data_IF_951724489700
#
_entry.id   IF_951724489700
#
_cell.length_a   1.000
_cell.length_b   1.000
_cell.length_c   1.000
_cell.angle_alpha   90.00
_cell.angle_beta   90.00
_cell.angle_gamma   90.00
#
_symmetry.space_group_name_H-M   'P 1'
#
loop_
_entity.id
_entity.type
_entity.pdbx_description
1 polymer ?
#
# COMPACT_ATOMS: atom_id res chain seq x y z
N UNK A 1 -9.91 -1.16 27.97
CA UNK A 1 -10.89 -0.11 27.64
C UNK A 1 -10.62 0.24 26.33
N UNK A 2 -11.33 0.24 25.54
CA UNK A 2 -11.67 1.56 24.23
C UNK A 2 -11.47 2.51 24.29
N UNK A 3 -10.21 3.03 23.71
CA UNK A 3 -10.40 4.53 24.27
C UNK A 3 -10.64 5.46 23.35
N UNK A 4 -12.27 5.35 22.76
CA UNK A 4 -12.28 6.04 21.09
C UNK A 4 -13.66 7.13 21.79
N UNK A 5 -13.70 8.23 21.34
CA UNK A 5 -15.29 8.53 20.99
C UNK A 5 -15.93 8.02 20.35
N UNK A 6 -17.12 8.09 20.28
CA UNK A 6 -18.19 7.58 19.36
C UNK A 6 -17.82 8.26 18.26
N UNK A 7 -17.23 7.78 17.32
CA UNK A 7 -17.45 8.56 15.93
C UNK A 7 -17.77 7.26 14.97
N UNK A 8 -18.81 8.17 13.81
CA UNK A 8 -18.92 7.49 12.70
C UNK A 8 -17.48 6.95 11.66
N UNK A 9 -17.66 5.71 11.61
CA UNK A 9 -15.95 5.18 10.93
C UNK A 9 -16.28 5.89 9.36
N UNK A 10 -14.94 6.05 8.97
CA UNK A 10 -14.82 6.99 7.29
C UNK A 10 -13.94 5.85 6.96
N UNK A 11 -13.96 5.33 5.44
CA UNK A 11 -13.51 4.73 4.95
C UNK A 11 -12.23 5.89 3.95
N UNK A 12 -11.00 5.47 3.85
CA UNK A 12 -9.39 6.34 3.72
C UNK A 12 -9.82 5.36 2.09
N UNK A 13 -9.74 6.39 1.30
CA UNK A 13 -9.53 5.76 -0.17
C UNK A 13 -7.98 6.41 -0.53
N UNK A 14 -6.61 6.25 -0.41
CA UNK A 14 -5.67 6.83 -0.88
C UNK A 14 -5.06 6.26 -2.58
N UNK A 15 -5.23 7.48 -3.05
CA UNK A 15 -5.24 6.92 -4.58
C UNK A 15 -6.01 6.32 -5.23
N UNK A 16 -7.26 6.15 -4.94
CA UNK A 16 -8.23 5.44 -5.11
C UNK A 16 -8.25 3.92 -4.47
N UNK A 17 -7.49 3.59 -4.00
CA UNK A 17 -7.57 2.19 -3.07
C UNK A 17 -8.00 2.38 -1.77
N UNK A 18 -8.76 1.66 -1.27
CA UNK A 18 -8.69 1.36 0.23
C UNK A 18 -7.56 0.87 1.54
N UNK A 19 -7.18 2.10 2.03
CA UNK A 19 -6.14 1.88 2.98
C UNK A 19 -6.82 1.40 4.52
N UNK A 20 -5.88 -0.21 4.19
CA UNK A 20 -5.83 -0.79 5.53
C UNK A 20 -5.59 0.25 6.54
N UNK A 21 -6.34 0.32 7.69
CA UNK A 21 -5.40 0.04 8.76
C UNK A 21 -6.04 -0.30 9.42
N UNK A 22 -5.68 -0.54 11.21
CA UNK A 22 -5.46 -0.88 12.24
C UNK A 22 -7.10 -0.55 12.97
N UNK A 23 -6.54 0.69 13.15
CA UNK A 23 -7.57 1.87 13.45
C UNK A 23 -8.24 2.72 12.73
N UNK A 24 -9.68 2.51 12.58
CA UNK A 24 -10.48 3.18 11.73
C UNK A 24 -10.36 4.60 11.83
N UNK A 25 -10.59 5.30 10.54
CA UNK A 25 -10.64 6.41 10.82
C UNK A 25 -11.93 6.84 11.07
N UNK A 26 -12.73 7.98 11.78
CA UNK A 26 -13.54 8.83 12.48
C UNK A 26 -13.68 9.80 12.00
N UNK A 27 -15.11 10.05 11.83
CA UNK A 27 -15.88 11.69 11.84
C UNK A 27 -16.20 12.17 13.69
N UNK A 28 -15.39 12.73 13.85
CA UNK A 28 -15.65 13.36 15.06
C UNK A 28 -15.59 14.87 15.03
N UNK A 29 -16.14 15.77 16.02
CA UNK A 29 -16.65 16.91 15.65
C UNK A 29 -16.24 17.64 14.62
N UNK A 30 -17.34 17.17 13.63
CA UNK A 30 -17.12 17.61 12.41
C UNK A 30 -15.52 17.77 11.61
N UNK A 31 -15.00 16.94 12.27
CA UNK A 31 -13.50 16.87 11.51
C UNK A 31 -13.57 15.15 11.33
N UNK A 32 -12.57 14.89 10.11
CA UNK A 32 -12.04 13.41 9.84
C UNK A 32 -10.84 12.86 10.49
N UNK A 33 -11.11 12.46 11.60
CA UNK A 33 -9.69 12.30 12.34
C UNK A 33 -8.89 10.94 11.33
N UNK A 34 -7.87 10.76 11.53
CA UNK A 34 -7.31 9.50 10.98
C UNK A 34 -6.20 9.28 11.72
N UNK A 35 -5.69 8.33 12.09
CA UNK A 35 -4.51 7.66 11.96
C UNK A 35 -3.37 8.11 11.67
N UNK A 36 -2.04 8.22 12.63
CA UNK A 36 -1.16 8.85 12.03
C UNK A 36 -0.36 7.85 11.18
N UNK A 37 -0.24 6.38 11.45
CA UNK A 37 -0.25 5.27 10.52
C UNK A 37 -1.34 4.52 9.88
N UNK A 38 -1.21 3.96 9.10
CA UNK A 38 -0.75 4.49 7.65
C UNK A 38 -0.58 5.66 6.57
N UNK A 39 -1.86 6.81 7.28
CA UNK A 39 -1.52 7.15 5.85
C UNK A 39 -1.03 8.63 6.36
N UNK A 40 -0.51 9.09 6.98
CA UNK A 40 0.50 10.51 7.34
C UNK A 40 1.65 10.12 6.55
N UNK A 41 1.93 8.75 6.84
CA UNK A 41 3.83 8.27 6.76
C UNK A 41 3.53 7.41 5.28
N UNK A 42 2.47 7.89 4.70
CA UNK A 42 2.74 7.64 3.08
C UNK A 42 2.12 9.22 2.39
N UNK A 43 1.88 10.07 2.95
CA UNK A 43 1.49 11.39 2.39
C UNK A 43 2.32 12.14 2.39
N UNK A 44 3.61 12.07 2.98
CA UNK A 44 4.69 12.81 3.82
C UNK A 44 5.92 11.84 3.47
N UNK A 45 7.01 12.74 2.86
CA UNK A 45 8.23 12.53 1.99
C UNK A 45 8.73 12.42 3.54
N UNK A 46 9.21 12.90 4.55
CA UNK A 46 9.96 13.04 5.59
C UNK A 46 8.76 13.29 7.16
N UNK A 47 9.10 12.50 8.52
CA UNK A 47 8.07 12.77 9.64
C UNK A 47 8.98 12.31 10.58
N UNK A 48 9.04 13.44 11.52
CA UNK A 48 10.02 12.95 12.71
C UNK A 48 9.51 13.72 14.00
N UNK A 49 9.13 13.79 14.99
CA UNK A 49 9.23 14.34 16.14
C UNK A 49 10.16 15.62 16.60
N UNK A 50 9.59 17.02 17.20
CA UNK A 50 10.03 17.98 17.81
C UNK A 50 9.78 18.40 18.89
N UNK A 51 10.05 17.75 20.18
CA UNK A 51 9.46 17.51 21.06
C UNK A 51 8.08 16.63 21.67
N UNK A 52 7.16 17.63 21.70
CA UNK A 52 5.15 16.94 21.59
C UNK A 52 5.13 17.44 20.37
N UNK A 53 5.51 18.01 19.48
CA UNK A 53 5.09 18.29 17.84
C UNK A 53 5.66 17.22 16.84
N UNK A 54 4.49 16.52 16.14
CA UNK A 54 4.84 15.84 14.90
C UNK A 54 4.78 16.52 13.51
N UNK A 55 6.29 16.60 13.05
CA UNK A 55 6.63 17.57 11.93
C UNK A 55 6.29 16.99 10.93
N UNK A 56 5.75 17.14 10.06
CA UNK A 56 5.60 16.50 8.64
C UNK A 56 6.10 17.78 7.26
N UNK A 57 6.90 16.33 6.67
CA UNK A 57 7.35 16.71 5.46
C UNK A 57 6.90 16.68 3.81
N UNK A 58 6.38 17.42 3.09
CA UNK A 58 6.07 16.71 1.45
C UNK A 58 6.38 18.40 0.66
N UNK A 59 7.48 17.93 -0.17
CA UNK A 59 8.18 18.45 -1.38
C UNK A 59 8.40 20.18 -0.97
N UNK A 60 9.01 20.58 0.02
CA UNK A 60 9.48 21.36 0.93
C UNK A 60 8.18 21.83 1.52
N UNK A 61 6.75 21.48 2.17
CA UNK A 61 5.95 22.38 2.64
C UNK A 61 6.36 21.75 4.01
N UNK A 62 5.89 21.93 5.28
CA UNK A 62 6.04 21.76 6.20
C UNK A 62 5.10 22.01 7.29
N UNK A 63 4.29 20.97 7.88
CA UNK A 63 3.64 20.80 8.52
C UNK A 63 3.62 20.39 10.20
N UNK A 64 3.17 21.55 11.28
CA UNK A 64 3.49 20.96 12.65
C UNK A 64 2.23 20.57 13.28
N UNK A 65 2.14 19.63 13.66
CA UNK A 65 0.69 19.40 14.43
C UNK A 65 1.12 19.01 16.20
N UNK A 66 0.48 19.61 16.74
CA UNK A 66 1.17 19.18 18.43
C UNK A 66 0.15 18.01 18.80
N UNK A 67 1.11 17.04 19.60
CA UNK A 67 0.25 15.70 19.80
C UNK A 67 0.59 15.44 21.76
N UNK A 68 0.00 15.30 21.98
CA UNK A 68 -0.26 14.77 23.62
C UNK A 68 1.00 13.70 24.03
N UNK A 69 1.73 14.05 24.97
CA UNK A 69 2.85 13.32 25.44
C UNK A 69 2.59 11.88 25.23
N UNK A 70 1.19 11.32 25.51
CA UNK A 70 1.06 9.99 25.55
C UNK A 70 1.26 9.75 24.44
N UNK A 71 0.59 10.23 22.95
CA UNK A 71 1.10 9.89 21.61
C UNK A 71 2.28 9.98 21.15
N UNK A 72 3.30 10.32 21.61
CA UNK A 72 4.69 10.63 21.14
C UNK A 72 5.21 9.06 21.04
N UNK A 73 4.97 8.48 22.25
CA UNK A 73 5.56 6.66 22.24
C UNK A 73 4.53 5.76 21.39
N UNK A 74 3.33 6.37 21.24
CA UNK A 74 2.23 5.38 20.27
C UNK A 74 1.82 5.70 19.25
N UNK A 75 3.00 6.05 17.99
CA UNK A 75 2.22 6.79 16.71
C UNK A 75 1.01 5.98 16.21
N UNK A 76 0.83 5.08 16.27
CA UNK A 76 -0.25 4.29 15.53
C UNK A 76 -1.75 4.37 16.12
N UNK A 77 -1.62 4.81 17.69
CA UNK A 77 -2.95 5.46 18.23
C UNK A 77 -3.07 6.78 18.30
N UNK A 78 -2.27 7.58 17.40
CA UNK A 78 -2.39 9.28 17.15
C UNK A 78 -3.33 9.68 16.32
N UNK A 79 -4.48 10.20 16.18
CA UNK A 79 -4.86 10.89 15.76
C UNK A 79 -4.75 11.98 15.15
N UNK A 80 -4.77 12.59 14.28
CA UNK A 80 -5.01 14.04 13.84
C UNK A 80 -6.37 14.20 12.90
N UNK A 81 -6.33 15.59 12.65
CA UNK A 81 -8.02 16.05 11.90
C UNK A 81 -7.09 15.49 10.53
N UNK A 82 -7.40 15.22 9.62
CA UNK A 82 -6.92 14.89 7.84
C UNK A 82 -7.12 16.25 6.99
N UNK A 83 -8.32 16.77 7.44
CA UNK A 83 -8.17 17.90 6.23
C UNK A 83 -7.77 18.72 6.44
N UNK A 84 -7.03 19.84 7.46
CA UNK A 84 -5.96 20.67 7.79
C UNK A 84 -4.59 20.29 7.59
N UNK A 85 -4.28 18.71 7.89
CA UNK A 85 -2.76 18.46 7.73
C UNK A 85 -2.69 17.92 6.20
N UNK A 86 -3.55 17.21 5.14
CA UNK A 86 -3.52 17.09 4.35
C UNK A 86 -3.38 18.56 3.31
N UNK A 87 -4.05 19.19 3.43
CA UNK A 87 -3.87 20.17 2.78
C UNK A 87 -2.56 21.20 2.69
N UNK A 88 -2.67 21.51 4.00
CA UNK A 88 -1.33 22.06 3.90
C UNK A 88 0.33 21.79 3.71
N UNK A 89 -0.07 20.25 3.67
CA UNK A 89 1.04 19.48 2.85
C UNK A 89 0.64 19.39 1.04
N UNK A 90 -0.22 20.14 0.83
CA UNK A 90 -0.65 20.20 -0.56
C UNK A 90 -1.14 19.14 -1.63
N UNK A 91 -1.62 17.99 -0.31
CA UNK A 91 -2.02 17.09 -0.88
C UNK A 91 -3.49 17.32 -0.96
N UNK A 92 -4.03 16.57 -2.15
CA UNK A 92 -5.67 17.43 -2.26
C UNK A 92 -6.37 15.85 -1.89
N UNK A 93 -7.41 16.42 -0.83
CA UNK A 93 -8.71 16.19 0.16
C UNK A 93 -9.75 15.88 -0.26
N UNK A 94 -10.62 14.99 -0.39
CA UNK A 94 -12.08 15.65 -0.62
C UNK A 94 -13.08 14.85 0.56
N UNK A 95 -13.94 15.19 0.70
CA UNK A 95 -14.91 13.92 1.89
C UNK A 95 -16.58 13.57 1.04
N UNK A 96 -16.53 13.06 0.69
CA UNK A 96 -17.76 12.50 0.38
C UNK A 96 -18.73 12.13 1.64
N UNK A 97 -19.62 12.93 2.02
CA UNK A 97 -20.53 12.47 3.01
C UNK A 97 -21.74 11.17 2.80
N UNK A 98 -22.26 10.87 1.80
CA UNK A 98 -23.05 10.28 1.67
C UNK A 98 -22.64 8.17 1.97
N UNK A 99 -21.25 8.41 1.22
CA UNK A 99 -20.46 6.88 1.30
C UNK A 99 -19.87 7.16 2.16
N UNK A 100 -19.67 8.32 3.08
CA UNK A 100 -18.52 8.09 4.27
C UNK A 100 -16.80 7.72 4.13
N UNK A 101 -16.70 8.41 2.48
CA UNK A 101 -15.26 8.42 2.74
C UNK A 101 -14.20 9.54 2.54
N UNK A 102 -13.36 9.08 2.46
CA UNK A 102 -12.10 10.65 2.45
C UNK A 102 -11.53 10.08 1.34
N UNK A 103 -11.44 10.63 0.06
CA UNK A 103 -10.50 10.22 -0.89
C UNK A 103 -9.48 11.22 -1.19
N UNK A 104 -8.11 10.89 -0.82
CA UNK A 104 -6.60 11.68 -0.60
C UNK A 104 -6.28 11.23 -2.07
N UNK A 105 -5.64 12.07 -2.75
CA UNK A 105 -4.61 11.91 -4.07
C UNK A 105 -3.06 12.81 -3.94
N UNK A 106 -2.33 11.41 -4.08
CA UNK A 106 -0.82 11.84 -3.83
C UNK A 106 -0.25 11.89 -5.28
N UNK A 107 -0.26 13.45 -5.58
CA UNK A 107 0.55 13.47 -6.63
C UNK A 107 1.90 12.42 -7.16
N UNK A 108 1.82 12.33 -8.07
CA UNK A 108 3.37 11.12 -8.10
C UNK A 108 4.33 12.38 -8.31
N UNK A 109 5.36 12.09 -7.34
CA UNK A 109 6.43 12.80 -7.33
C UNK A 109 7.55 12.37 -8.08
N UNK A 110 8.08 13.60 -9.06
CA UNK A 110 9.11 13.17 -9.81
C UNK A 110 10.39 12.89 -9.19
N UNK A 111 10.52 11.14 -9.37
CA UNK A 111 12.10 10.60 -9.50
C UNK A 111 12.70 11.72 -10.07
N UNK A 112 13.24 12.56 -9.28
CA UNK A 112 14.76 13.48 -10.26
C UNK A 112 15.79 12.17 -10.33
N UNK A 113 16.33 11.68 -11.80
CA UNK A 113 17.55 11.18 -11.60
C UNK A 113 18.84 12.07 -11.43
N UNK A 114 19.40 11.38 -10.80
CA UNK A 114 21.00 12.05 -10.73
C UNK A 114 21.24 12.07 -12.27
N UNK A 115 21.03 13.54 -12.18
CA UNK A 115 21.78 14.17 -13.78
C UNK A 115 22.88 14.39 -13.48
N UNK A 116 24.30 14.16 -14.76
CA UNK A 116 23.89 13.27 -15.69
C UNK A 116 25.05 12.02 -15.66
N UNK A 117 24.88 10.51 -15.88
CA UNK A 117 25.59 9.69 -15.87
C UNK A 117 27.17 10.52 -16.49
N UNK A 118 28.23 10.53 -15.78
CA UNK A 118 29.75 10.44 -16.37
C UNK A 118 30.61 9.58 -17.00
N UNK A 119 30.03 9.05 -17.95
CA UNK A 119 31.23 7.41 -18.14
C UNK A 119 32.57 7.66 -18.11
N UNK A 120 33.10 8.82 -17.53
CA UNK A 120 34.45 9.30 -17.36
C UNK A 120 34.64 8.98 -15.94
N UNK A 121 33.51 9.01 -15.00
CA UNK A 121 33.90 9.44 -13.73
C UNK A 121 32.61 8.44 -12.87
N UNK A 122 33.10 7.17 -13.00
CA UNK A 122 31.79 6.18 -11.90
C UNK A 122 32.34 6.74 -10.65
N UNK A 123 30.94 8.34 -10.23
CA UNK A 123 30.96 8.25 -8.68
C UNK A 123 30.52 7.62 -8.06
N UNK A 124 30.22 5.95 -7.76
CA UNK A 124 29.32 5.08 -6.88
C UNK A 124 30.12 4.10 -6.98
N UNK A 125 31.42 3.67 -5.64
CA UNK A 125 32.12 2.05 -5.59
C UNK A 125 30.69 1.45 -5.35
N UNK A 126 30.94 0.65 -6.43
CA UNK A 126 29.89 -0.77 -6.34
C UNK A 126 28.84 -1.22 -4.96
N UNK A 127 28.39 -0.74 -4.26
CA UNK A 127 27.75 -1.42 -3.14
C UNK A 127 27.84 -2.92 -3.72
N UNK A 128 28.79 -3.83 -3.09
CA UNK A 128 28.81 -5.35 -3.37
C UNK A 128 27.22 -5.76 -2.86
N UNK A 129 26.34 -6.10 -3.75
CA UNK A 129 25.02 -6.75 -3.64
C UNK A 129 25.61 -7.92 -3.84
N UNK A 130 25.34 -8.92 -2.59
CA UNK A 130 25.43 -9.45 -2.23
C UNK A 130 24.80 -10.84 -3.24
N UNK A 131 25.10 -11.50 -4.08
CA UNK A 131 23.94 -12.49 -5.28
C UNK A 131 24.49 -13.77 -4.93
N UNK A 132 23.38 -14.14 -3.94
CA UNK A 132 23.94 -15.35 -3.43
C UNK A 132 23.77 -16.47 -4.65
N UNK A 133 24.96 -17.42 -4.44
CA UNK A 133 25.62 -18.56 -5.38
C UNK A 133 23.92 -19.33 -6.15
N UNK A 134 23.98 -19.35 -7.31
CA UNK A 134 22.32 -19.56 -7.92
C UNK A 134 22.51 -21.23 -7.50
N UNK A 135 21.89 -21.66 -6.34
CA UNK A 135 21.55 -23.34 -6.03
C UNK A 135 21.00 -23.57 -7.33
N UNK A 136 22.03 -24.79 -7.91
CA UNK A 136 21.47 -25.91 -8.87
C UNK A 136 20.07 -26.18 -8.91
N UNK A 137 18.94 -26.16 -8.88
CA UNK A 137 17.81 -27.05 -9.15
C UNK A 137 17.92 -28.53 -9.95
N UNK A 138 18.03 -29.18 -8.55
CA UNK A 138 17.78 -30.64 -9.18
C UNK A 138 16.60 -31.27 -10.18
N UNK A 139 17.36 -31.21 -11.43
CA UNK A 139 16.17 -31.55 -12.47
C UNK A 139 15.84 -32.64 -11.84
N UNK A 140 14.45 -32.74 -12.27
CA UNK A 140 13.07 -33.90 -11.60
C UNK A 140 13.48 -35.36 -12.45
N UNK A 141 14.17 -36.56 -12.20
CA UNK A 141 14.25 -37.93 -12.51
C UNK A 141 13.00 -38.38 -12.53
N UNK A 142 12.62 -37.65 -14.02
CA UNK A 142 11.37 -38.58 -14.21
C UNK A 142 11.68 -39.92 -14.14
N UNK A 143 11.34 -40.73 -13.21
CA UNK A 143 10.79 -42.36 -13.18
C UNK A 143 9.67 -42.70 -13.61
N UNK A 144 9.74 -42.68 -14.84
CA UNK A 144 8.40 -43.04 -16.19
C UNK A 144 8.13 -44.54 -15.82
N UNK A 145 7.61 -44.86 -14.70
CA UNK A 145 6.56 -46.10 -15.43
C UNK A 145 5.86 -46.04 -16.72
N UNK A 146 6.03 -46.90 -17.09
CA UNK A 146 5.30 -47.01 -18.54
C UNK A 146 3.84 -46.45 -18.36
N UNK A 147 3.20 -45.56 -18.99
CA UNK A 147 1.54 -45.64 -19.01
C UNK A 147 1.24 -47.16 -19.53
N UNK A 148 -0.07 -47.38 -18.85
CA UNK A 148 -1.13 -48.41 -19.52
C UNK A 148 -1.58 -47.68 -21.14
N UNK A 149 -0.83 -48.78 -21.76
CA UNK A 149 -1.52 -48.75 -23.08
C UNK A 149 -3.05 -48.86 -23.13
N UNK A 150 -3.94 -47.92 -23.68
CA UNK A 150 -5.07 -47.79 -23.89
C UNK A 150 -6.01 -48.54 -25.37
N UNK A 151 -5.83 -49.72 -24.38
CA UNK A 151 -7.25 -50.61 -25.54
C UNK A 151 -7.71 -50.66 -25.83
N UNK A 152 -8.59 -50.38 -27.26
CA UNK A 152 -9.28 -50.01 -28.51
C UNK A 152 -10.84 -50.72 -27.73
N UNK A 153 -11.83 -50.60 -27.97
CA UNK A 153 -13.01 -50.90 -27.60
C UNK A 153 -13.55 -50.81 -28.47
N UNK A 154 -14.30 -52.33 -28.59
CA UNK A 154 -14.76 -52.51 -29.82
C UNK A 154 -16.49 -51.66 -30.11
N UNK A 155 -16.63 -51.35 -31.04
CA UNK A 155 -17.68 -50.50 -31.42
C UNK A 155 -18.51 -51.86 -32.26
N UNK A 156 -19.87 -51.82 -32.06
CA UNK A 156 -21.23 -52.49 -32.67
C UNK A 156 -21.33 -51.98 -34.11
N UNK A 157 -21.61 -53.02 -34.98
CA UNK A 157 -21.99 -52.06 -36.34
C UNK A 157 -22.94 -51.08 -36.18
N UNK A 158 -23.10 -50.20 -37.02
CA UNK A 158 -24.41 -49.34 -36.94
C UNK A 158 -25.45 -49.98 -37.70
N UNK A 159 -26.65 -49.78 -37.24
CA UNK A 159 -28.11 -50.76 -37.38
C UNK A 159 -28.42 -49.42 -38.73
N UNK A 160 -28.58 -50.25 -39.89
CA UNK A 160 -29.59 -49.38 -41.04
C UNK A 160 -31.05 -49.71 -40.86
N UNK A 161 -31.41 -48.73 -40.68
CA UNK A 161 -33.38 -48.72 -40.80
C UNK A 161 -33.39 -48.18 -41.86
N UNK A 162 -34.05 -48.85 -42.77
CA UNK A 162 -34.73 -48.05 -43.89
C UNK A 162 -36.45 -48.02 -43.38
N UNK A 163 -36.56 -47.05 -43.32
CA UNK A 163 -38.36 -46.81 -43.68
C UNK A 163 -38.81 -46.46 -45.19
N UNK A 164 -39.46 -46.48 -45.22
CA UNK A 164 -40.23 -47.11 -46.84
C UNK A 164 -41.67 -46.75 -46.47
#
# INVERSE_FOLDING_TARGET
MPLFPPGTPVTVLLDGRPLASYEPAVLAHGRVLVPVSPLLTRAADRLWFDGDTLVLERAGRRVRVRMAAASVTQLDSAYVAAGPVLRALGVPVRYDPMMHRLVVSTPPQAVGSPTPFNAALPSVVPTAVFTPPQQATPRPIWTGSPLPRRTALPLPPPHVEISS
#
